data_IF_513637194200
#
_entry.id   IF_513637194200
#
_cell.length_a   1.000
_cell.length_b   1.000
_cell.length_c   1.000
_cell.angle_alpha   90.00
_cell.angle_beta   90.00
_cell.angle_gamma   90.00
#
_symmetry.space_group_name_H-M   'P 1'
#
loop_
_entity.id
_entity.type
_entity.pdbx_description
1 polymer ?
#
# COMPACT_ATOMS: atom_id res chain seq x y z
N UNK A 1 39.82 19.16 -5.67
CA UNK A 1 38.57 20.02 -5.67
C UNK A 1 37.49 19.27 -5.33
N UNK A 2 37.36 19.01 -4.08
CA UNK A 2 36.11 17.87 -3.53
C UNK A 2 34.08 18.84 -3.91
N UNK A 3 33.64 18.84 -4.48
CA UNK A 3 32.56 19.11 -4.50
C UNK A 3 31.35 18.20 -3.42
N UNK A 4 31.49 18.85 -2.38
CA UNK A 4 30.50 18.60 -0.84
C UNK A 4 29.39 18.76 -1.69
N UNK A 5 28.63 17.57 -1.87
CA UNK A 5 27.24 18.06 -1.72
C UNK A 5 26.36 17.59 -0.52
N UNK A 6 26.09 18.86 -0.01
CA UNK A 6 25.25 19.31 1.20
C UNK A 6 23.74 18.78 1.03
N UNK A 7 23.48 17.68 1.44
CA UNK A 7 21.99 17.10 1.49
C UNK A 7 21.63 18.05 2.49
N UNK A 8 20.84 18.92 1.83
CA UNK A 8 19.97 19.62 2.50
C UNK A 8 18.42 18.85 2.88
N UNK A 9 18.34 17.92 4.17
CA UNK A 9 17.19 18.08 4.79
C UNK A 9 16.65 19.34 4.67
N UNK A 10 15.70 19.34 3.77
CA UNK A 10 14.60 20.18 4.28
C UNK A 10 13.47 19.98 4.85
N UNK A 11 13.56 19.95 6.60
CA UNK A 11 12.03 19.46 6.81
C UNK A 11 11.10 20.91 6.74
N UNK A 12 10.08 20.27 6.08
CA UNK A 12 9.55 21.57 5.75
C UNK A 12 8.33 21.38 6.81
N UNK A 13 8.85 22.18 7.69
CA UNK A 13 7.40 22.46 8.62
C UNK A 13 5.90 23.32 8.23
N UNK A 14 4.57 22.92 7.95
CA UNK A 14 3.30 23.60 7.37
C UNK A 14 3.10 23.75 8.89
N UNK A 15 3.09 24.79 9.19
CA UNK A 15 2.20 24.67 10.41
C UNK A 15 0.85 25.13 10.13
N UNK A 16 -0.28 24.35 10.02
CA UNK A 16 -1.39 24.60 9.94
C UNK A 16 -1.88 24.90 11.98
N UNK A 17 -1.63 25.94 12.25
CA UNK A 17 -2.27 26.50 13.65
C UNK A 17 -3.38 26.76 13.66
N UNK A 18 -4.67 25.91 13.52
CA UNK A 18 -5.71 26.25 14.32
C UNK A 18 -6.01 25.00 15.47
N UNK A 19 -6.36 25.00 16.22
CA UNK A 19 -7.62 24.63 17.45
C UNK A 19 -6.24 23.46 18.18
N UNK A 20 -5.75 23.15 18.64
CA UNK A 20 -5.94 22.20 19.94
C UNK A 20 -5.64 20.65 19.73
N UNK A 21 -4.77 19.81 19.07
CA UNK A 21 -3.96 19.20 19.09
C UNK A 21 -2.80 18.91 18.06
N UNK A 22 -1.88 19.17 18.58
CA UNK A 22 -0.59 19.67 17.54
C UNK A 22 0.17 17.85 17.88
N UNK A 23 -0.59 17.12 17.32
CA UNK A 23 0.69 15.99 16.42
C UNK A 23 1.23 16.29 15.32
N UNK A 24 2.15 16.98 15.56
CA UNK A 24 3.09 17.34 14.32
C UNK A 24 3.66 16.04 13.70
N UNK A 25 2.71 15.62 12.56
CA UNK A 25 3.82 14.76 11.70
C UNK A 25 4.45 14.53 11.15
N UNK A 26 6.01 15.12 11.56
CA UNK A 26 7.05 15.37 10.70
C UNK A 26 7.10 13.84 9.74
N UNK A 27 7.29 14.02 8.63
CA UNK A 27 7.49 13.09 7.70
C UNK A 27 8.86 13.74 7.21
N UNK A 28 10.18 12.77 7.47
CA UNK A 28 11.30 12.54 6.41
C UNK A 28 11.15 11.90 4.87
N UNK A 29 11.99 13.13 4.58
CA UNK A 29 11.96 13.16 3.01
C UNK A 29 12.94 12.23 2.37
N UNK A 30 13.59 11.69 1.62
CA UNK A 30 14.28 10.62 1.56
C UNK A 30 14.56 11.09 0.04
N UNK A 31 15.39 11.83 -0.90
CA UNK A 31 15.93 11.47 -2.59
C UNK A 31 16.74 10.49 -2.99
N UNK A 32 16.41 9.48 -3.56
CA UNK A 32 17.23 8.71 -3.57
C UNK A 32 17.99 8.49 -5.26
N UNK A 33 19.18 9.18 -5.28
CA UNK A 33 19.96 9.39 -6.95
C UNK A 33 20.15 8.04 -6.95
N UNK A 34 20.19 6.91 -6.73
CA UNK A 34 20.65 5.78 -7.21
C UNK A 34 19.60 4.47 -6.48
N UNK A 35 19.17 3.39 -7.16
CA UNK A 35 18.57 2.28 -6.28
C UNK A 35 20.19 1.44 -5.64
N UNK A 36 19.56 1.39 -4.74
CA UNK A 36 20.41 0.33 -3.50
C UNK A 36 21.16 1.25 -2.67
N UNK A 37 21.11 2.63 -2.48
CA UNK A 37 21.53 3.62 -1.73
C UNK A 37 20.98 4.20 0.02
N UNK A 38 19.62 3.58 -0.39
CA UNK A 38 19.12 3.99 0.67
C UNK A 38 19.55 4.14 2.38
N UNK A 39 20.32 2.85 2.60
CA UNK A 39 20.39 2.99 3.62
C UNK A 39 21.56 3.72 4.37
N UNK A 40 22.21 4.36 3.34
CA UNK A 40 23.28 5.70 3.77
C UNK A 40 23.15 6.79 3.61
N UNK A 41 21.00 6.82 2.94
CA UNK A 41 20.72 8.33 3.20
C UNK A 41 19.80 8.54 4.08
N UNK A 42 18.95 7.50 4.74
CA UNK A 42 17.93 7.59 5.79
C UNK A 42 18.79 6.59 6.87
N UNK A 43 19.49 7.98 7.84
CA UNK A 43 19.76 8.13 9.11
C UNK A 43 19.33 8.54 10.72
N UNK A 44 18.10 8.88 9.88
CA UNK A 44 17.17 9.45 10.47
C UNK A 44 16.26 8.71 11.03
N UNK A 45 15.49 8.40 12.12
CA UNK A 45 14.72 7.11 12.93
C UNK A 45 12.96 7.80 13.24
N UNK A 46 12.55 8.52 11.64
CA UNK A 46 11.68 8.56 11.59
C UNK A 46 10.04 7.74 11.75
N UNK A 47 9.31 7.80 12.11
CA UNK A 47 8.19 6.80 12.28
C UNK A 47 7.08 7.05 10.43
N UNK A 48 7.25 8.02 9.94
CA UNK A 48 6.89 8.58 8.73
C UNK A 48 8.01 8.79 7.57
N UNK A 49 8.27 7.82 6.61
CA UNK A 49 9.28 8.28 5.53
C UNK A 49 8.45 8.22 4.29
N UNK A 50 9.03 9.33 3.66
CA UNK A 50 8.96 9.69 2.26
C UNK A 50 10.00 9.38 1.20
N UNK A 51 9.73 8.75 0.40
CA UNK A 51 10.64 8.43 -0.69
C UNK A 51 10.37 9.04 -2.17
N UNK A 52 11.57 9.71 -2.62
CA UNK A 52 11.55 9.81 -4.17
C UNK A 52 12.62 9.22 -4.97
N UNK A 53 12.78 8.86 -6.38
CA UNK A 53 13.52 8.33 -6.88
C UNK A 53 13.35 6.54 -6.96
N UNK A 54 14.43 6.27 -7.85
CA UNK A 54 14.09 4.48 -7.80
C UNK A 54 14.46 3.69 -6.69
N UNK A 55 13.82 2.84 -6.46
CA UNK A 55 14.86 2.06 -5.26
C UNK A 55 14.33 0.03 -6.15
N UNK A 56 15.45 -0.57 -5.32
CA UNK A 56 15.73 -1.78 -6.03
C UNK A 56 15.44 -2.64 -4.27
N UNK A 57 15.46 -3.97 -4.98
CA UNK A 57 15.61 -5.27 -3.75
C UNK A 57 16.93 -4.75 -2.61
N UNK A 58 17.94 -3.98 -2.40
CA UNK A 58 18.85 -3.88 -1.47
C UNK A 58 18.05 -2.35 -0.65
N UNK A 59 17.65 -1.42 -1.07
CA UNK A 59 16.58 -0.95 -0.37
C UNK A 59 15.29 -1.36 0.43
N UNK A 60 14.89 -2.21 -0.05
CA UNK A 60 13.38 -2.70 -0.06
C UNK A 60 14.14 -3.40 1.43
N UNK A 61 15.08 -4.26 1.50
CA UNK A 61 15.75 -5.18 2.22
C UNK A 61 16.12 -4.22 3.72
N UNK A 62 16.43 -3.04 3.11
CA UNK A 62 16.60 -2.31 4.24
C UNK A 62 15.72 -1.73 5.12
N UNK A 63 14.43 -1.38 3.91
CA UNK A 63 12.94 -0.33 4.59
C UNK A 63 11.87 -1.48 5.36
N UNK A 64 12.24 -3.07 4.80
CA UNK A 64 11.61 -4.18 5.94
C UNK A 64 11.94 -4.42 7.40
N UNK A 65 14.15 -3.90 7.42
CA UNK A 65 14.45 -4.06 8.55
C UNK A 65 14.42 -2.55 9.26
N UNK A 66 13.64 -1.74 8.92
CA UNK A 66 13.37 -0.83 9.62
C UNK A 66 11.89 -0.71 10.03
N UNK A 67 11.26 -0.96 9.18
CA UNK A 67 10.13 -1.49 9.67
C UNK A 67 9.52 -2.53 10.81
N UNK A 68 10.11 -3.51 10.77
CA UNK A 68 10.25 -4.71 12.08
C UNK A 68 10.88 -4.11 12.90
N UNK A 69 12.00 -3.37 12.83
CA UNK A 69 12.70 -2.83 14.18
C UNK A 69 11.28 -1.64 14.82
N UNK A 70 10.16 -1.00 14.17
CA UNK A 70 9.57 -0.11 14.42
C UNK A 70 10.44 1.10 14.11
N UNK A 71 11.12 1.50 13.98
CA UNK A 71 11.57 2.87 13.61
C UNK A 71 10.56 3.63 12.39
N UNK A 72 10.14 2.68 11.41
CA UNK A 72 8.97 3.32 10.28
C UNK A 72 7.63 2.72 10.57
N UNK A 73 6.82 3.16 10.38
CA UNK A 73 5.71 3.01 10.58
C UNK A 73 4.49 2.97 9.44
N UNK A 74 5.10 4.31 8.38
CA UNK A 74 4.40 4.88 7.65
C UNK A 74 5.45 5.27 6.30
N UNK A 75 5.30 4.41 5.20
CA UNK A 75 6.28 4.58 4.55
C UNK A 75 5.22 5.22 2.83
N UNK A 76 5.61 6.32 2.62
CA UNK A 76 4.71 6.97 1.37
C UNK A 76 5.83 6.75 -0.30
N UNK A 77 5.81 5.87 -1.11
CA UNK A 77 6.33 5.91 -2.04
C UNK A 77 5.29 6.35 -3.39
N UNK A 78 5.12 6.87 -3.21
CA UNK A 78 4.17 7.66 -4.36
C UNK A 78 4.99 8.29 -5.54
N UNK A 79 6.01 9.14 -4.82
CA UNK A 79 6.96 9.59 -6.00
C UNK A 79 8.00 8.68 -6.00
N UNK A 80 8.38 7.44 -5.39
CA UNK A 80 8.72 6.26 -5.85
C UNK A 80 9.03 5.26 -7.06
N UNK A 81 9.90 4.68 -7.72
CA UNK A 81 9.95 3.56 -8.92
C UNK A 81 10.16 2.26 -8.20
N UNK A 82 9.51 1.44 -8.33
CA UNK A 82 10.38 0.18 -8.33
C UNK A 82 10.82 -0.01 -9.11
N UNK A 83 12.30 -0.84 -9.00
CA UNK A 83 13.11 -1.38 -10.12
C UNK A 83 13.92 -2.61 -10.17
N UNK A 84 13.90 -3.16 -11.04
CA UNK A 84 14.42 -4.41 -10.76
C UNK A 84 16.39 -4.03 -10.24
N UNK A 85 16.96 -5.21 -9.65
CA UNK A 85 18.47 -5.28 -9.00
C UNK A 85 18.62 -5.37 -7.76
N UNK A 86 19.40 -5.40 -7.13
CA UNK A 86 20.19 -5.58 -6.10
C UNK A 86 19.57 -6.65 -5.14
N UNK A 87 20.28 -7.24 -3.80
CA UNK A 87 20.46 -7.99 -3.27
C UNK A 87 19.01 -8.54 -2.83
N UNK A 88 18.61 -9.89 -2.58
CA UNK A 88 17.33 -10.68 -2.53
C UNK A 88 16.88 -9.70 -0.87
N UNK A 89 15.93 -9.45 -0.88
CA UNK A 89 15.00 -8.53 0.18
C UNK A 89 14.20 -9.28 1.11
N UNK A 90 13.79 -10.83 0.99
CA UNK A 90 13.11 -11.62 1.29
C UNK A 90 13.54 -13.07 0.72
N UNK A 91 14.45 -13.78 1.66
CA UNK A 91 14.49 -15.30 0.86
C UNK A 91 15.31 -14.99 -0.14
N UNK A 92 15.03 -15.68 -1.74
CA UNK A 92 15.57 -15.32 -2.62
C UNK A 92 14.74 -14.31 -3.50
N UNK A 93 13.75 -13.67 -3.16
CA UNK A 93 13.31 -12.67 -4.01
C UNK A 93 14.16 -11.31 -4.14
N UNK A 94 13.65 -10.70 -5.30
CA UNK A 94 14.00 -9.53 -6.05
C UNK A 94 13.19 -8.93 -6.66
N UNK A 95 13.43 -7.69 -6.34
CA UNK A 95 12.40 -6.96 -7.02
C UNK A 95 12.49 -6.65 -8.64
N UNK A 96 11.17 -6.89 -9.04
CA UNK A 96 10.98 -6.03 -10.85
C UNK A 96 10.14 -5.02 -11.05
N UNK A 97 10.30 -4.95 -12.04
CA UNK A 97 9.71 -3.07 -12.74
C UNK A 97 8.75 -2.82 -12.08
N UNK A 98 7.89 -1.88 -11.91
CA UNK A 98 6.82 -1.61 -11.04
C UNK A 98 5.52 -2.94 -10.75
N UNK A 99 6.20 -3.35 -9.71
CA UNK A 99 5.82 -4.67 -9.18
C UNK A 99 6.33 -4.87 -8.09
N UNK A 100 5.08 -4.79 -6.79
CA UNK A 100 5.13 -5.23 -5.84
C UNK A 100 5.53 -6.62 -5.66
N UNK A 101 6.77 -7.00 -5.62
CA UNK A 101 7.35 -8.37 -5.29
C UNK A 101 6.60 -9.40 -4.40
N UNK A 102 6.65 -10.90 -5.14
CA UNK A 102 6.55 -11.91 -3.85
C UNK A 102 7.17 -11.31 -2.42
N UNK A 103 6.08 -12.05 -1.40
CA UNK A 103 6.76 -11.05 0.17
C UNK A 103 7.27 -10.21 0.20
N UNK A 104 7.12 -8.52 -0.66
CA UNK A 104 7.95 -7.68 -0.30
C UNK A 104 7.66 -7.15 1.43
N UNK A 105 6.66 -6.79 1.62
CA UNK A 105 6.33 -6.78 2.35
C UNK A 105 5.53 -7.64 3.84
N UNK A 106 5.72 -9.22 3.79
CA UNK A 106 5.17 -10.20 4.55
C UNK A 106 5.94 -9.86 5.92
N UNK A 107 4.93 -9.81 6.84
CA UNK A 107 5.36 -10.09 8.57
C UNK A 107 5.79 -8.71 8.71
N UNK A 108 6.11 -7.49 7.84
CA UNK A 108 5.91 -6.14 8.29
C UNK A 108 4.65 -5.61 9.04
N UNK A 109 4.65 -6.34 10.32
CA UNK A 109 3.16 -5.76 11.73
C UNK A 109 3.54 -4.75 12.55
N UNK A 110 4.59 -3.99 11.88
CA UNK A 110 4.79 -2.60 12.18
C UNK A 110 4.37 -1.30 11.33
N UNK A 111 4.57 -2.01 9.95
CA UNK A 111 3.75 -0.95 9.15
C UNK A 111 2.16 -0.81 8.90
N UNK A 112 1.94 0.50 9.20
CA UNK A 112 0.74 1.05 9.67
C UNK A 112 0.21 1.67 8.30
N UNK A 113 0.55 1.82 7.89
CA UNK A 113 0.57 2.88 6.36
C UNK A 113 1.13 3.10 5.56
N UNK A 114 1.02 2.88 4.03
CA UNK A 114 1.30 2.98 2.77
C UNK A 114 1.12 3.23 1.36
N UNK A 115 1.69 4.04 1.30
CA UNK A 115 1.37 5.13 -0.34
C UNK A 115 2.09 3.85 -1.38
N UNK A 116 1.44 3.36 -2.63
CA UNK A 116 1.95 2.94 -3.44
C UNK A 116 2.80 3.64 -4.38
N UNK A 117 3.48 3.64 -5.44
CA UNK A 117 3.94 4.14 -6.76
C UNK A 117 2.89 3.60 -7.97
N UNK A 118 2.28 5.47 -8.06
CA UNK A 118 1.32 4.82 -9.11
C UNK A 118 2.17 4.59 -10.82
N UNK A 119 2.56 3.90 -10.55
CA UNK A 119 3.56 3.19 -11.74
C UNK A 119 3.25 1.57 -11.73
N UNK A 120 2.52 1.01 -10.16
CA UNK A 120 2.75 -0.51 -9.83
C UNK A 120 1.16 -0.97 -11.02
N UNK A 121 1.88 -2.10 -11.38
CA UNK A 121 0.95 -3.02 -12.35
C UNK A 121 0.93 -3.56 -12.15
N UNK A 122 1.36 -4.56 -10.52
CA UNK A 122 1.30 -5.99 -9.92
C UNK A 122 1.23 -5.73 -8.73
N UNK A 123 0.35 -6.46 -7.78
CA UNK A 123 0.63 -7.11 -6.26
C UNK A 123 0.81 -8.48 -6.48
N UNK A 124 1.97 -8.96 -6.05
CA UNK A 124 2.08 -10.52 -6.23
C UNK A 124 1.78 -11.34 -4.73
N UNK A 125 2.02 -12.59 -4.97
CA UNK A 125 1.53 -13.19 -3.98
C UNK A 125 2.19 -13.14 -2.17
N UNK A 126 1.46 -12.92 -1.35
CA UNK A 126 1.69 -12.73 0.28
C UNK A 126 2.42 -11.13 0.25
N UNK A 127 2.44 -10.25 -0.96
CA UNK A 127 2.81 -9.13 -0.99
C UNK A 127 3.18 -8.60 0.67
N UNK A 128 2.07 -8.24 1.36
CA UNK A 128 2.09 -7.87 2.14
C UNK A 128 1.03 -8.79 3.63
N UNK A 129 0.73 -9.71 3.06
CA UNK A 129 0.24 -10.91 4.37
C UNK A 129 1.20 -10.45 6.04
N UNK A 130 -0.06 -10.90 6.64
CA UNK A 130 0.34 -10.38 8.15
C UNK A 130 1.40 -8.94 8.42
N UNK A 131 1.34 -7.94 7.37
CA UNK A 131 1.67 -6.36 7.69
C UNK A 131 0.47 -6.01 8.88
N UNK A 132 0.59 -5.29 9.39
CA UNK A 132 0.23 -3.67 10.36
C UNK A 132 -0.66 -2.91 9.54
N UNK A 133 -1.22 -3.02 8.31
CA UNK A 133 -1.57 -2.51 7.42
C UNK A 133 -3.43 -1.99 7.79
N UNK A 134 -3.49 -0.59 8.31
CA UNK A 134 -5.11 -0.12 8.58
C UNK A 134 -5.98 -0.13 7.33
N UNK A 135 -5.45 0.63 6.48
CA UNK A 135 -5.84 1.17 5.43
C UNK A 135 -4.74 0.54 4.14
N UNK A 136 -5.55 0.35 2.79
CA UNK A 136 -4.89 -0.03 1.75
C UNK A 136 -5.26 0.95 0.09
N UNK A 137 -5.01 1.64 0.11
CA UNK A 137 -5.39 2.26 -1.75
C UNK A 137 -4.28 1.43 -2.67
N UNK A 138 -4.94 0.64 -3.38
CA UNK A 138 -4.72 0.08 -4.57
C UNK A 138 -4.22 0.96 -5.36
N UNK A 139 -3.28 1.54 -6.65
CA UNK A 139 -2.95 2.23 -7.35
C UNK A 139 -3.64 1.98 -8.68
N UNK A 140 -4.18 2.57 -9.59
CA UNK A 140 -5.00 2.58 -10.66
C UNK A 140 -4.93 1.87 -11.85
N UNK A 141 -3.48 1.58 -11.94
CA UNK A 141 -2.55 0.94 -12.85
C UNK A 141 -2.64 -0.92 -12.43
N UNK A 142 -3.19 -1.22 -10.96
CA UNK A 142 -2.46 -2.45 -11.02
C UNK A 142 -3.40 -3.19 -11.27
N UNK A 143 -3.36 -4.33 -12.18
CA UNK A 143 -4.41 -5.07 -12.79
C UNK A 143 -4.67 -6.28 -11.87
N UNK A 144 -4.00 -6.90 -11.41
CA UNK A 144 -4.01 -7.96 -10.73
C UNK A 144 -3.30 -7.97 -8.72
N UNK A 145 -4.21 -8.79 -8.06
CA UNK A 145 -3.83 -8.55 -6.26
C UNK A 145 -3.15 -10.38 -6.52
N UNK A 146 -2.46 -10.50 -6.07
CA UNK A 146 -2.00 -12.29 -6.47
C UNK A 146 -2.42 -13.00 -5.40
N UNK A 147 -2.36 -14.43 -5.04
CA UNK A 147 -2.47 -15.12 -3.97
C UNK A 147 -2.06 -14.76 -2.51
N UNK A 148 -2.88 -14.75 -1.54
CA UNK A 148 -3.11 -14.38 0.30
C UNK A 148 -2.14 -12.42 0.36
N UNK A 149 -2.16 -11.89 -1.28
CA UNK A 149 -1.48 -10.78 -0.93
C UNK A 149 -1.43 -10.18 0.34
N UNK A 150 -2.82 -9.81 0.78
CA UNK A 150 -3.25 -9.05 1.82
C UNK A 150 -3.57 -9.77 3.36
N UNK A 151 -3.36 -11.31 3.23
CA UNK A 151 -3.57 -12.44 3.86
C UNK A 151 -3.49 -11.80 5.54
N UNK A 152 -4.36 -12.12 6.40
CA UNK A 152 -4.33 -12.17 8.31
C UNK A 152 -3.20 -10.74 8.41
N UNK A 153 -4.15 -9.62 7.65
CA UNK A 153 -3.70 -8.38 7.89
C UNK A 153 -4.47 -7.50 8.81
N UNK A 154 -4.66 -7.82 10.07
CA UNK A 154 -5.71 -8.29 11.26
C UNK A 154 -6.20 -6.64 11.27
N UNK A 155 -5.19 -5.65 11.67
CA UNK A 155 -5.78 -4.51 11.43
C UNK A 155 -6.50 -3.44 9.84
N UNK A 156 -6.33 -4.38 8.85
CA UNK A 156 -6.80 -3.68 7.53
C UNK A 156 -8.55 -3.92 7.75
N UNK A 157 -8.82 -2.74 7.59
CA UNK A 157 -10.62 -2.94 8.00
C UNK A 157 -10.73 -1.99 6.57
N UNK A 158 -10.02 -0.74 6.06
CA UNK A 158 -10.49 -0.22 4.28
C UNK A 158 -9.44 -0.83 3.75
N UNK A 159 -10.19 -1.20 2.31
CA UNK A 159 -9.55 -1.52 1.26
C UNK A 159 -10.27 -0.41 -0.07
N UNK A 160 -8.85 0.05 -1.03
CA UNK A 160 -10.00 0.64 -1.79
C UNK A 160 -9.07 0.00 -3.45
N UNK A 161 -9.91 -0.39 -3.92
CA UNK A 161 -9.55 -1.24 -5.30
C UNK A 161 -9.19 -0.08 -6.20
N UNK A 162 -7.94 -0.44 -7.47
CA UNK A 162 -7.67 0.76 -8.05
C UNK A 162 -8.86 0.47 -9.45
N UNK A 163 -9.17 1.60 -10.52
CA UNK A 163 -9.40 1.36 -11.74
C UNK A 163 -9.48 0.46 -12.64
N UNK A 164 -8.53 0.03 -12.62
CA UNK A 164 -7.74 -1.42 -13.37
C UNK A 164 -7.88 -2.57 -12.86
N UNK A 165 -7.86 -2.86 -11.56
CA UNK A 165 -8.03 -3.93 -11.21
C UNK A 165 -8.97 -4.87 -11.47
N UNK A 166 -8.99 -6.12 -12.17
CA UNK A 166 -9.65 -6.54 -13.14
C UNK A 166 -9.59 -8.45 -12.11
N UNK A 167 -8.79 -8.62 -11.23
CA UNK A 167 -8.55 -10.35 -10.84
C UNK A 167 -7.85 -10.11 -9.28
N UNK A 168 -8.91 -10.61 -8.23
CA UNK A 168 -8.55 -11.04 -7.17
C UNK A 168 -8.01 -12.65 -7.14
N UNK A 169 -6.97 -12.91 -6.54
CA UNK A 169 -6.47 -14.08 -6.27
C UNK A 169 -6.97 -15.05 -5.39
N UNK A 170 -6.65 -15.99 -5.11
CA UNK A 170 -7.43 -16.59 -4.10
C UNK A 170 -6.76 -15.97 -2.19
N UNK A 171 -7.49 -16.16 -1.93
CA UNK A 171 -7.17 -15.41 -0.10
C UNK A 171 -6.65 -14.03 -0.53
N UNK A 172 -6.95 -13.09 -1.03
CA UNK A 172 -6.52 -12.10 -1.05
C UNK A 172 -6.30 -11.18 -0.01
N UNK A 173 -7.62 -12.01 0.92
CA UNK A 173 -7.92 -10.27 2.50
C UNK A 173 -8.30 -11.97 3.31
N UNK A 174 -8.56 -12.76 2.96
CA UNK A 174 -8.19 -13.94 3.91
C UNK A 174 -7.54 -13.41 5.52
N UNK A 175 -8.34 -14.19 6.58
CA UNK A 175 -8.19 -13.65 7.58
C UNK A 175 -7.71 -12.55 8.23
N UNK A 176 -8.32 -11.47 7.07
CA UNK A 176 -8.17 -9.83 7.22
C UNK A 176 -9.53 -9.30 8.07
N UNK A 177 -9.23 -8.32 8.81
CA UNK A 177 -10.24 -7.55 9.47
C UNK A 177 -11.06 -6.64 8.58
N UNK A 178 -11.34 -6.76 7.14
CA UNK A 178 -11.93 -5.36 6.18
C UNK A 178 -13.64 -5.62 6.66
N UNK A 179 -13.66 -4.24 6.70
CA UNK A 179 -15.00 -3.87 6.98
C UNK A 179 -15.55 -3.27 5.84
N UNK A 180 -15.06 -2.27 4.68
CA UNK A 180 -15.07 -1.68 3.88
C UNK A 180 -14.25 -2.10 2.68
N UNK A 181 -14.83 -2.24 1.27
CA UNK A 181 -14.49 -2.37 -0.04
C UNK A 181 -14.67 -1.38 -0.91
N UNK A 182 -14.02 -0.36 -1.18
CA UNK A 182 -14.41 0.34 -2.20
C UNK A 182 -14.15 0.11 -3.80
N UNK A 183 -15.05 -0.19 -4.61
CA UNK A 183 -14.25 -0.71 -5.99
C UNK A 183 -14.52 0.18 -7.01
N UNK A 184 -13.32 1.05 -7.16
CA UNK A 184 -13.15 2.07 -8.55
C UNK A 184 -13.52 1.73 -9.50
N UNK A 185 -13.10 0.41 -10.26
CA UNK A 185 -13.58 -0.05 -11.92
C UNK A 185 -15.13 0.27 -11.90
N UNK A 186 -15.10 0.23 -13.41
CA UNK A 186 -16.62 0.01 -14.47
C UNK A 186 -16.44 -0.96 -14.88
N UNK A 187 -15.74 -2.41 -14.27
CA UNK A 187 -16.57 -3.43 -14.46
C UNK A 187 -15.96 -4.45 -13.28
N UNK A 188 -16.96 -5.71 -13.11
CA UNK A 188 -16.78 -6.96 -12.01
C UNK A 188 -15.41 -7.59 -12.25
N UNK A 189 -14.55 -6.79 -10.61
CA UNK A 189 -13.66 -7.90 -11.02
C UNK A 189 -13.57 -9.42 -10.90
N UNK A 190 -12.36 -9.86 -11.80
CA UNK A 190 -12.91 -11.16 -11.35
C UNK A 190 -12.37 -11.87 -9.84
N UNK A 191 -13.03 -12.67 -9.11
CA UNK A 191 -12.36 -12.88 -7.60
C UNK A 191 -12.69 -14.71 -7.31
N UNK A 192 -11.77 -15.01 -6.97
CA UNK A 192 -12.17 -16.50 -6.57
C UNK A 192 -12.01 -16.99 -5.22
N UNK A 193 -11.86 -18.15 -4.65
CA UNK A 193 -12.62 -18.44 -3.57
C UNK A 193 -11.54 -18.11 -2.25
N UNK A 194 -12.62 -17.82 -1.03
CA UNK A 194 -11.58 -17.31 0.32
C UNK A 194 -11.41 -16.29 0.01
N UNK A 195 -11.64 -15.37 -0.64
CA UNK A 195 -11.81 -13.76 -0.60
C UNK A 195 -11.56 -13.03 0.48
N UNK A 196 -12.81 -13.16 1.46
CA UNK A 196 -12.52 -12.54 2.67
C UNK A 196 -12.98 -13.67 3.92
N UNK A 197 -12.72 -13.08 5.06
CA UNK A 197 -12.91 -14.00 6.41
C UNK A 197 -14.25 -12.70 7.17
N UNK A 198 -14.25 -12.42 6.50
CA UNK A 198 -15.53 -10.93 7.07
C UNK A 198 -16.79 -10.87 6.68
N UNK A 199 -17.25 -9.89 6.62
CA UNK A 199 -18.62 -9.65 5.88
C UNK A 199 -18.57 -8.32 5.38
N UNK A 200 -17.63 -7.96 4.50
CA UNK A 200 -17.63 -6.33 4.51
C UNK A 200 -18.77 -5.44 3.66
N UNK A 201 -18.67 -4.72 3.97
CA UNK A 201 -19.74 -3.66 3.08
C UNK A 201 -18.75 -3.05 1.41
N UNK A 202 -19.50 -3.35 0.62
CA UNK A 202 -18.48 -3.66 -0.83
C UNK A 202 -19.66 -2.34 -1.54
N UNK A 203 -18.95 -1.17 -1.59
CA UNK A 203 -19.07 0.13 -2.41
C UNK A 203 -18.47 0.31 -3.73
N UNK A 204 -19.89 -0.07 -4.04
CA UNK A 204 -19.65 0.52 -5.95
C UNK A 204 -20.57 1.34 -6.77
N UNK A 205 -20.17 2.18 -7.70
CA UNK A 205 -20.98 3.12 -8.38
C UNK A 205 -22.40 2.41 -8.66
N UNK A 206 -22.78 3.44 -8.29
CA UNK A 206 -24.89 3.45 -8.42
C UNK A 206 -25.57 2.50 -9.54
N UNK A 207 -24.52 2.87 -10.45
CA UNK A 207 -25.03 2.25 -12.03
C UNK A 207 -24.85 0.69 -12.00
N UNK A 208 -23.82 0.43 -11.34
CA UNK A 208 -23.16 -1.12 -11.16
C UNK A 208 -23.64 -2.15 -10.27
N UNK A 209 -24.62 -1.14 -9.43
CA UNK A 209 -24.67 -2.25 -8.31
C UNK A 209 -25.87 -3.51 -8.26
N UNK A 210 -26.72 -3.10 -9.17
CA UNK A 210 -27.43 -4.34 -9.49
C UNK A 210 -26.21 -5.78 -10.11
N UNK A 211 -25.85 -5.37 -11.11
CA UNK A 211 -24.71 -6.45 -11.89
C UNK A 211 -23.63 -7.03 -10.41
N UNK A 212 -23.22 -6.16 -9.69
CA UNK A 212 -22.47 -6.83 -8.45
C UNK A 212 -23.56 -7.19 -7.29
N UNK A 213 -24.37 -7.16 -7.31
CA UNK A 213 -25.48 -7.75 -6.63
C UNK A 213 -25.94 -9.57 -7.20
N UNK A 214 -25.95 -9.43 -8.57
CA UNK A 214 -26.44 -10.58 -9.87
C UNK A 214 -24.63 -11.30 -9.57
N UNK A 215 -23.33 -11.13 -9.03
CA UNK A 215 -22.45 -11.44 -9.25
C UNK A 215 -21.82 -12.25 -8.15
N UNK A 216 -20.81 -12.94 -8.34
CA UNK A 216 -20.54 -13.98 -6.74
C UNK A 216 -19.89 -12.68 -5.90
N UNK A 217 -19.69 -11.38 -6.38
CA UNK A 217 -19.40 -10.55 -5.20
C UNK A 217 -20.23 -10.49 -4.08
N UNK A 218 -21.54 -11.47 -4.56
CA UNK A 218 -22.38 -10.96 -3.52
C UNK A 218 -22.26 -11.63 -2.48
N UNK A 219 -21.98 -13.10 -2.44
CA UNK A 219 -21.69 -13.89 -1.49
C UNK A 219 -20.20 -13.75 -0.44
N UNK A 220 -19.73 -12.56 -0.56
CA UNK A 220 -18.58 -11.98 -0.11
C UNK A 220 -18.84 -10.39 1.08
N UNK A 221 -19.86 -10.15 0.66
CA UNK A 221 -20.19 -8.71 1.15
C UNK A 221 -21.86 -8.59 0.93
N UNK A 222 -21.91 -7.42 1.86
CA UNK A 222 -22.96 -6.18 1.61
C UNK A 222 -22.61 -5.03 0.55
N UNK A 223 -22.91 -5.79 -0.73
CA UNK A 223 -23.38 -4.57 -1.86
C UNK A 223 -23.87 -3.08 -1.56
N UNK A 224 -23.68 -2.17 -1.63
CA UNK A 224 -23.83 -0.82 -1.38
C UNK A 224 -23.73 0.24 -2.70
N UNK A 225 -24.46 0.69 -3.38
CA UNK A 225 -24.15 2.23 -4.32
C UNK A 225 -23.65 3.17 -3.67
N UNK A 226 -23.75 4.45 -4.46
CA UNK A 226 -22.84 5.84 -3.92
C UNK A 226 -21.81 5.41 -3.78
N UNK A 227 -21.18 5.28 -4.37
CA UNK A 227 -19.51 5.10 -4.06
C UNK A 227 -18.86 6.37 -4.07
N UNK A 228 -18.85 7.23 -4.97
CA UNK A 228 -18.76 8.75 -5.11
C UNK A 228 -19.17 9.71 -3.77
N UNK A 229 -20.15 9.23 -3.08
CA UNK A 229 -20.80 10.10 -1.60
C UNK A 229 -19.83 9.37 -0.58
N UNK A 230 -19.79 8.13 -0.47
CA UNK A 230 -19.26 7.58 0.49
C UNK A 230 -17.59 7.20 0.70
N UNK A 231 -16.61 7.56 -0.88
CA UNK A 231 -15.57 7.58 -0.77
C UNK A 231 -14.59 8.96 -0.44
N UNK A 232 -15.81 9.75 -0.91
CA UNK A 232 -15.31 10.89 -0.41
C UNK A 232 -15.47 11.65 0.88
N UNK A 233 -16.24 10.76 1.78
CA UNK A 233 -16.80 11.01 3.18
C UNK A 233 -15.62 10.52 3.28
N UNK A 234 -14.79 9.73 3.66
CA UNK A 234 -13.88 8.46 4.14
C UNK A 234 -12.55 9.36 3.72
N UNK A 235 -12.05 9.69 2.52
CA UNK A 235 -11.06 10.29 2.73
C UNK A 235 -11.15 11.99 2.65
N UNK A 236 -12.18 12.58 4.12
CA UNK A 236 -12.15 14.18 4.06
C UNK A 236 -11.64 13.79 5.73
N UNK A 237 -12.00 12.84 6.37
CA UNK A 237 -11.72 11.84 8.04
C UNK A 237 -10.66 11.32 8.35
#
# INVERSE_FOLDING_TARGET
>A
MEANHIIKTLAILFAFAICGVSSLWAETFVDVPQPGTLSALLTTMDKNVKINGAINSSDIKYLRQQINNGNITSLNLSDASIVSGGDAYYEEFTTNDNIVGECMFNQCEKLEYISLPNSITYISSKAFSKSGLKKIEIPDKVSTLGFDAFAYCNALDTVVLGRKTNKLEQGVFFGSSVKVVYVRSSFIPTITYYLFSSNPTICVYSDMKDDFADSDWNEFGTIVGNLEELYTQDMTS
#
